data_IF_214590866620
#
_entry.id   IF_214590866620
#
_cell.length_a   1.000
_cell.length_b   1.000
_cell.length_c   1.000
_cell.angle_alpha   90.00
_cell.angle_beta   90.00
_cell.angle_gamma   90.00
#
_symmetry.space_group_name_H-M   'P 1'
#
loop_
_entity.id
_entity.type
_entity.pdbx_description
1 polymer ?
#
# COMPACT_ATOMS: atom_id res chain seq x y z
N UNK A 1 19.86 1.99 -6.52
CA UNK A 1 18.34 1.80 -6.50
C UNK A 1 18.27 2.83 -5.16
N UNK A 2 17.23 3.38 -5.16
CA UNK A 2 16.78 4.21 -4.05
C UNK A 2 15.65 3.18 -3.15
N UNK A 3 15.66 3.20 -2.43
CA UNK A 3 15.11 2.19 -1.20
C UNK A 3 13.67 1.99 -1.49
N UNK A 4 12.72 3.28 -2.03
CA UNK A 4 11.58 2.73 -2.61
C UNK A 4 11.32 2.22 -3.91
N UNK A 5 12.24 1.56 -4.12
CA UNK A 5 12.30 0.88 -5.46
C UNK A 5 12.27 -0.66 -5.27
N UNK A 6 13.52 -1.07 -3.86
CA UNK A 6 13.81 -1.78 -3.44
C UNK A 6 12.47 -2.50 -2.82
N UNK A 7 11.71 -1.78 -2.23
CA UNK A 7 10.33 -2.18 -1.60
C UNK A 7 8.98 -2.88 -2.17
N UNK A 8 9.36 -2.25 -3.06
CA UNK A 8 8.05 -2.94 -4.62
C UNK A 8 8.52 -3.81 -4.81
N UNK A 9 9.68 -4.09 -5.92
CA UNK A 9 10.57 -5.36 -6.11
C UNK A 9 10.60 -6.47 -5.15
N UNK A 10 11.01 -6.90 -4.15
CA UNK A 10 11.24 -7.51 -2.59
C UNK A 10 9.97 -8.22 -2.22
N UNK A 11 8.72 -9.09 -2.92
CA UNK A 11 8.23 -9.75 -2.28
C UNK A 11 7.19 -8.98 -1.20
N UNK A 12 6.78 -7.80 -0.91
CA UNK A 12 6.08 -6.93 0.09
C UNK A 12 5.35 -6.59 -0.51
N UNK A 13 4.09 -6.86 -1.64
CA UNK A 13 3.24 -6.01 -1.96
C UNK A 13 2.15 -6.11 -1.19
N UNK A 14 1.86 -7.57 -0.29
CA UNK A 14 0.55 -7.08 0.02
C UNK A 14 0.39 -6.01 1.82
N UNK A 15 2.08 -5.88 2.11
CA UNK A 15 2.44 -5.11 3.39
C UNK A 15 1.83 -3.85 2.81
N UNK A 16 2.66 -3.30 1.87
CA UNK A 16 1.73 -1.63 1.00
C UNK A 16 0.40 -1.93 0.89
N UNK A 17 -0.12 -3.29 0.24
CA UNK A 17 -1.32 -2.52 -0.11
C UNK A 17 -2.03 -2.87 1.32
N UNK A 18 -1.94 -3.08 2.57
CA UNK A 18 -2.21 -3.00 3.72
C UNK A 18 -2.39 -1.52 4.01
N UNK A 19 -1.13 -1.50 4.02
CA UNK A 19 -0.83 0.17 4.53
C UNK A 19 -1.87 1.19 3.90
N UNK A 20 -1.74 1.28 2.47
CA UNK A 20 -2.45 1.95 1.25
C UNK A 20 -4.11 2.01 1.73
N UNK A 21 -4.86 0.71 2.10
CA UNK A 21 -6.04 0.18 2.11
C UNK A 21 -6.16 0.81 3.44
N UNK A 22 -5.29 0.99 4.45
CA UNK A 22 -6.18 1.76 5.65
C UNK A 22 -6.02 2.91 5.54
N UNK A 23 -4.89 3.47 4.88
CA UNK A 23 -4.67 5.32 4.87
C UNK A 23 -5.82 5.68 3.67
N UNK A 24 -6.27 4.81 2.71
CA UNK A 24 -7.49 5.23 2.38
C UNK A 24 -8.87 5.66 2.86
N UNK A 25 -9.29 4.15 3.34
CA UNK A 25 -10.15 4.12 4.50
C UNK A 25 -10.27 4.86 5.59
N UNK A 26 -9.31 5.36 5.85
CA UNK A 26 -9.45 6.48 6.80
C UNK A 26 -9.02 7.99 6.58
N UNK A 27 -9.35 7.99 5.35
CA UNK A 27 -9.04 9.73 4.82
C UNK A 27 -7.88 10.15 5.27
N UNK A 28 -6.73 9.51 5.34
CA UNK A 28 -5.34 9.55 5.61
C UNK A 28 -5.02 10.45 7.20
N UNK A 29 -6.41 9.47 8.11
CA UNK A 29 -6.20 10.08 8.98
C UNK A 29 -5.41 8.49 10.16
N UNK A 30 -4.64 8.60 11.09
CA UNK A 30 -4.10 7.89 11.76
C UNK A 30 -5.07 7.42 12.77
N UNK A 31 -5.62 6.66 13.58
CA UNK A 31 -6.14 5.34 15.03
C UNK A 31 -7.52 5.58 13.97
N UNK A 32 -8.02 5.74 12.59
CA UNK A 32 -9.41 5.74 11.83
C UNK A 32 -9.46 4.30 11.55
N UNK A 33 -10.65 3.60 12.95
CA UNK A 33 -10.74 2.07 12.64
C UNK A 33 -11.72 1.97 11.11
N UNK A 34 -11.05 0.89 10.40
CA UNK A 34 -11.43 -0.15 9.42
C UNK A 34 -11.88 -1.68 9.49
N UNK A 35 -12.93 -1.65 9.56
CA UNK A 35 -13.53 -3.17 9.85
C UNK A 35 -13.75 -3.70 8.67
N UNK A 36 -13.23 -5.23 8.00
CA UNK A 36 -12.77 -5.65 6.70
C UNK A 36 -11.79 -6.00 6.07
N UNK A 37 -10.63 -5.44 6.78
CA UNK A 37 -8.94 -5.52 5.93
C UNK A 37 -9.25 -6.66 5.29
N UNK A 38 -9.19 -7.48 6.33
CA UNK A 38 -8.74 -9.29 5.52
C UNK A 38 -9.69 -9.47 4.34
N UNK A 39 -11.02 -9.48 4.86
CA UNK A 39 -11.69 -9.85 3.38
C UNK A 39 -11.62 -9.05 2.61
N UNK A 40 -10.85 -7.81 2.36
CA UNK A 40 -10.83 -6.69 1.46
C UNK A 40 -9.45 -7.52 0.57
N UNK A 41 -8.73 -7.88 1.58
CA UNK A 41 -7.16 -8.31 0.99
C UNK A 41 -7.51 -9.45 0.47
N UNK A 42 -8.30 -10.54 1.06
CA UNK A 42 -8.76 -12.06 0.43
C UNK A 42 -9.53 -11.69 -0.85
N UNK A 43 -10.43 -10.52 -0.82
CA UNK A 43 -11.39 -10.57 -2.61
C UNK A 43 -10.41 -10.26 -3.44
N UNK A 44 -9.10 -9.41 -2.88
CA UNK A 44 -8.39 -8.87 -4.17
C UNK A 44 -7.46 -9.87 -4.42
N UNK A 45 -7.21 -10.95 -3.94
CA UNK A 45 -6.22 -12.13 -4.16
C UNK A 45 -7.05 -13.41 -4.41
N UNK A 46 -8.20 -13.43 -4.17
CA UNK A 46 -8.95 -14.55 -4.58
C UNK A 46 -8.68 -15.79 -4.06
N UNK A 47 -8.23 -17.28 -5.13
CA UNK A 47 -7.85 -18.10 -5.11
C UNK A 47 -6.28 -18.18 -4.25
N UNK A 48 -5.48 -17.06 -4.93
CA UNK A 48 -4.04 -16.84 -4.69
C UNK A 48 -3.71 -16.55 -2.96
N UNK A 49 -5.25 -15.93 -2.38
CA UNK A 49 -5.20 -15.40 -1.19
C UNK A 49 -4.41 -16.79 0.13
N UNK A 50 -3.51 -16.46 0.68
CA UNK A 50 -3.37 -17.28 1.80
C UNK A 50 -3.36 -16.53 2.97
N UNK A 51 -4.03 -16.91 3.80
CA UNK A 51 -4.24 -16.36 5.30
C UNK A 51 -3.53 -16.26 6.07
N UNK A 52 -2.30 -17.34 6.08
CA UNK A 52 -1.15 -17.26 6.54
C UNK A 52 -0.21 -16.40 6.22
N UNK A 53 -0.10 -16.10 4.87
CA UNK A 53 0.69 -15.42 4.46
C UNK A 53 0.43 -13.54 4.65
N UNK A 54 -1.21 -13.35 4.95
CA UNK A 54 -1.71 -12.52 5.57
C UNK A 54 -1.41 -12.08 6.92
N UNK A 55 -1.48 -13.14 7.73
CA UNK A 55 -1.33 -12.78 9.24
C UNK A 55 0.00 -12.47 9.33
N UNK A 56 1.15 -13.48 8.85
CA UNK A 56 2.19 -13.47 8.51
C UNK A 56 2.61 -11.54 8.53
N UNK A 57 2.26 -10.88 7.12
CA UNK A 57 2.44 -9.40 6.93
C UNK A 57 2.10 -8.78 7.79
N UNK A 58 0.54 -8.69 8.40
CA UNK A 58 0.29 -7.66 9.33
C UNK A 58 0.62 -8.34 10.91
N UNK A 59 1.32 -9.13 11.25
CA UNK A 59 2.01 -9.49 12.45
C UNK A 59 3.38 -8.28 12.03
N UNK A 60 3.97 -8.53 10.64
CA UNK A 60 5.31 -7.84 11.03
C UNK A 60 4.88 -7.09 10.82
N UNK A 61 3.99 -6.06 10.33
CA UNK A 61 3.68 -4.28 10.26
C UNK A 61 3.24 -4.00 11.83
N UNK A 62 2.20 -4.89 12.77
CA UNK A 62 2.09 -4.72 13.92
C UNK A 62 3.02 -4.63 14.64
N UNK A 63 4.12 -6.31 14.84
CA UNK A 63 5.02 -6.32 16.08
C UNK A 63 6.61 -5.71 16.33
N UNK A 64 6.80 -5.91 14.14
CA UNK A 64 8.16 -5.84 14.08
C UNK A 64 8.24 -3.51 13.91
N UNK A 65 6.96 -3.23 13.89
CA UNK A 65 7.13 -1.75 13.21
C UNK A 65 6.25 -1.44 13.53
N UNK A 66 5.46 -1.09 14.31
CA UNK A 66 4.25 -0.73 15.40
C UNK A 66 3.37 -0.01 14.50
N UNK A 67 3.24 -0.37 12.51
CA UNK A 67 2.80 0.90 11.76
C UNK A 67 1.28 0.52 12.06
N UNK A 68 1.02 -0.68 12.28
CA UNK A 68 -0.84 -0.59 12.38
C UNK A 68 -1.12 -1.37 13.85
N UNK A 69 -1.70 -0.96 14.29
CA UNK A 69 -2.63 -1.61 15.15
C UNK A 69 -2.77 -3.46 15.31
N UNK A 70 -2.68 -4.33 16.40
CA UNK A 70 -2.53 -5.21 16.59
C UNK A 70 -3.99 -6.51 15.69
N UNK A 71 -4.96 -5.28 15.56
CA UNK A 71 -6.11 -6.06 14.77
C UNK A 71 -5.73 -6.01 13.60
N UNK A 72 -5.19 -4.93 12.60
CA UNK A 72 -4.61 -4.62 11.15
C UNK A 72 -5.72 -3.71 10.81
N UNK A 73 -6.54 -3.00 12.22
CA UNK A 73 -8.42 -2.44 11.89
C UNK A 73 -7.76 -0.52 11.97
N UNK A 74 -6.45 0.23 12.40
CA UNK A 74 -6.35 1.39 12.22
C UNK A 74 -4.30 1.22 11.35
N UNK A 75 -4.32 2.66 11.35
CA UNK A 75 -3.15 3.15 10.76
C UNK A 75 -2.77 3.69 12.31
N UNK A 76 -1.22 3.19 12.80
CA UNK A 76 -0.87 4.22 13.94
C UNK A 76 -0.27 5.64 13.80
N UNK A 77 -0.01 6.31 14.43
CA UNK A 77 0.67 7.80 14.19
C UNK A 77 1.79 7.21 13.19
N UNK A 78 2.78 6.29 13.91
CA UNK A 78 3.87 5.88 13.39
C UNK A 78 4.01 5.13 12.08
N UNK A 79 2.69 4.51 11.85
CA UNK A 79 2.66 4.04 10.27
C UNK A 79 2.01 5.18 9.39
N UNK A 80 1.44 5.86 9.89
CA UNK A 80 1.33 7.26 8.93
C UNK A 80 2.62 7.96 8.63
N UNK A 81 3.28 8.41 9.20
CA UNK A 81 4.51 9.33 8.84
C UNK A 81 5.35 8.12 8.14
N UNK A 82 5.41 7.04 8.35
CA UNK A 82 6.47 6.18 7.61
C UNK A 82 5.80 6.10 6.11
N UNK A 83 4.18 5.62 5.82
CA UNK A 83 3.62 5.48 4.84
C UNK A 83 3.75 6.88 4.07
N UNK A 84 3.72 8.13 4.46
CA UNK A 84 3.73 9.06 4.27
C UNK A 84 5.25 9.80 3.57
N UNK A 85 6.25 9.77 4.41
CA UNK A 85 7.59 9.63 3.92
C UNK A 85 7.80 8.75 2.43
N UNK A 86 7.43 7.63 2.95
CA UNK A 86 7.95 6.83 1.96
C UNK A 86 7.24 7.15 0.82
N UNK A 87 5.34 7.41 0.73
CA UNK A 87 5.11 8.45 -0.75
C UNK A 87 5.75 9.45 -1.00
N UNK A 88 6.08 10.35 -0.54
CA UNK A 88 7.18 11.52 -0.90
C UNK A 88 8.18 11.34 -1.75
N UNK A 89 9.16 9.99 -1.20
CA UNK A 89 10.44 9.11 -1.20
C UNK A 89 9.79 9.16 -3.31
N UNK A 90 8.87 8.84 -3.94
CA UNK A 90 8.32 8.67 -4.83
C UNK A 90 8.19 10.14 -5.85
N UNK A 91 7.74 11.37 -5.16
CA UNK A 91 7.86 12.04 -6.08
C UNK A 91 9.24 12.74 -6.20
N UNK A 92 10.16 12.20 -6.25
CA UNK A 92 11.42 12.54 -6.09
C UNK A 92 12.47 11.37 -7.37
N UNK A 93 11.43 10.58 -7.46
CA UNK A 93 12.19 9.94 -8.47
C UNK A 93 12.99 10.63 -9.59
N UNK A 94 14.24 10.06 -10.40
CA UNK A 94 14.61 10.51 -11.68
C UNK A 94 14.00 9.77 -13.01
N UNK A 95 14.14 9.81 -13.99
CA UNK A 95 13.28 9.41 -15.09
C UNK A 95 14.14 7.79 -15.24
N UNK A 96 15.34 7.56 -14.78
CA UNK A 96 15.50 6.07 -15.02
C UNK A 96 14.80 5.31 -13.73
N UNK A 97 14.80 5.91 -12.73
CA UNK A 97 13.83 5.05 -11.73
C UNK A 97 12.43 4.84 -12.12
N UNK A 98 11.94 5.84 -12.67
CA UNK A 98 10.36 6.08 -13.06
C UNK A 98 10.41 4.86 -14.28
N UNK A 99 11.48 4.47 -15.02
CA UNK A 99 11.54 3.01 -16.43
C UNK A 99 11.16 1.98 -15.77
N UNK A 100 11.80 1.72 -14.59
CA UNK A 100 11.94 0.18 -13.95
C UNK A 100 10.46 0.21 -12.98
N UNK A 101 9.62 1.10 -13.01
CA UNK A 101 8.29 1.50 -12.33
C UNK A 101 7.44 1.28 -13.42
N UNK A 102 7.81 1.12 -14.50
CA UNK A 102 6.56 0.93 -15.66
C UNK A 102 6.40 -0.81 -15.62
N UNK A 103 7.33 -1.53 -15.16
CA UNK A 103 6.33 -2.96 -14.57
C UNK A 103 5.24 -2.78 -14.25
N UNK A 104 3.92 -3.41 -14.97
CA UNK A 104 2.30 -3.94 -14.78
C UNK A 104 1.81 -4.62 -13.60
N UNK A 105 1.20 -4.42 -12.81
CA UNK A 105 0.39 -4.37 -11.97
C UNK A 105 -0.56 -5.14 -12.25
N UNK A 106 -1.47 -6.31 -11.83
CA UNK A 106 -2.71 -7.15 -12.13
C UNK A 106 -3.45 -5.61 -11.84
N UNK A 107 -4.32 -5.50 -12.81
CA UNK A 107 -6.06 -4.63 -13.02
C UNK A 107 -6.65 -4.86 -11.94
N UNK A 108 -7.16 -5.74 -11.26
CA UNK A 108 -8.00 -6.62 -9.81
C UNK A 108 -7.47 -5.19 -8.64
N UNK A 109 -5.88 -5.33 -8.61
CA UNK A 109 -5.48 -3.45 -8.03
C UNK A 109 -5.42 -2.47 -8.21
N UNK A 110 -6.26 -2.16 -9.11
CA UNK A 110 -6.43 -0.72 -9.49
C UNK A 110 -8.02 -0.89 -9.08
N UNK A 111 -8.84 -1.98 -9.78
CA UNK A 111 -10.35 -1.79 -9.19
C UNK A 111 -10.16 -1.94 -7.63
N UNK A 112 -9.64 -2.72 -6.97
CA UNK A 112 -9.61 -2.85 -5.53
C UNK A 112 -9.24 -1.22 -4.76
N UNK A 113 -8.74 -0.36 -5.26
CA UNK A 113 -8.55 0.87 -5.06
C UNK A 113 -9.50 2.29 -5.40
N UNK A 114 -10.74 1.26 -6.54
CA UNK A 114 -11.27 2.04 -7.46
C UNK A 114 -10.33 3.28 -8.11
N UNK A 115 -9.92 3.22 -9.07
CA UNK A 115 -8.75 3.87 -9.64
C UNK A 115 -9.44 3.95 -10.94
N UNK A 116 -9.54 5.30 -11.55
CA UNK A 116 -9.86 5.32 -13.19
C UNK A 116 -8.87 5.25 -13.47
N UNK A 117 -8.21 4.62 -14.18
CA UNK A 117 -7.12 4.94 -15.70
C UNK A 117 -6.66 3.73 -16.78
N UNK A 118 -6.47 4.34 -17.37
CA UNK A 118 -5.77 4.25 -18.92
C UNK A 118 -4.31 3.20 -18.71
N UNK A 119 -3.62 2.94 -17.42
CA UNK A 119 -3.00 2.11 -17.71
C UNK A 119 -2.44 1.84 -15.95
N UNK A 120 -1.73 0.16 -16.01
CA UNK A 120 -2.41 -0.45 -15.23
C UNK A 120 -0.56 -0.95 -14.72
N UNK A 121 0.41 0.32 -14.26
CA UNK A 121 1.57 -0.15 -14.36
C UNK A 121 2.23 0.71 -12.41
N UNK A 122 3.11 -0.04 -12.00
CA UNK A 122 3.50 0.71 -10.58
C UNK A 122 4.07 2.31 -10.13
N UNK A 123 3.95 3.00 -11.35
CA UNK A 123 3.95 4.58 -11.19
C UNK A 123 3.19 4.98 -11.08
N UNK A 124 1.94 4.34 -12.08
CA UNK A 124 0.75 4.78 -12.35
C UNK A 124 -0.09 4.67 -10.74
N UNK A 125 0.26 2.92 -10.33
CA UNK A 125 -0.39 2.94 -9.05
C UNK A 125 0.00 3.84 -8.03
N UNK A 126 1.27 4.07 -7.80
CA UNK A 126 1.63 5.28 -6.95
C UNK A 126 1.49 6.70 -7.06
N UNK A 127 1.40 6.90 -8.59
CA UNK A 127 1.14 8.74 -8.85
C UNK A 127 -0.36 8.19 -8.61
N UNK A 128 -1.17 7.51 -8.41
CA UNK A 128 -2.90 7.64 -7.56
C UNK A 128 -2.91 7.97 -6.34
N UNK A 129 -2.02 7.08 -5.95
CA UNK A 129 -1.65 6.92 -4.23
C UNK A 129 -1.69 8.81 -3.77
N UNK A 130 -0.24 8.63 -4.45
CA UNK A 130 0.09 10.52 -3.79
C UNK A 130 -1.13 11.35 -4.61
N UNK A 131 -1.66 11.67 -5.40
CA UNK A 131 -2.67 12.44 -5.23
C UNK A 131 -3.67 12.54 -5.05
N UNK A 132 -4.08 10.96 -4.59
CA UNK A 132 -4.96 11.20 -2.85
C UNK A 132 -4.30 11.75 -1.64
N UNK A 133 -3.47 11.57 -1.57
CA UNK A 133 -2.41 12.21 -0.37
C UNK A 133 -2.53 14.09 0.00
N UNK A 134 -2.46 14.31 -1.51
CA UNK A 134 -2.21 16.10 -1.56
C UNK A 134 -3.43 16.29 -1.62
N UNK A 135 -4.41 15.54 -1.29
CA UNK A 135 -6.08 16.18 -1.02
C UNK A 135 -6.40 16.34 0.21
N UNK A 136 -5.70 15.14 1.59
CA UNK A 136 -6.08 15.62 2.68
C UNK A 136 -4.85 16.36 3.28
#
# INVERSE_FOLDING_TARGET
>A
MKDALKILEANQLMRHLILFKLYIESDGAAMKYFYQLEKSIEDLYGDDFSRESFLNNKRYLDVNNGFIDRNATFLTYEGLDYLEKWLKSFGELNNEDKDLLNKKLPKPIFDFFKFSKETTTVLSFVNQVLKLSDRF
#
